data_IF_501666292443
#
_entry.id   IF_501666292443
#
_cell.length_a   1.000
_cell.length_b   1.000
_cell.length_c   1.000
_cell.angle_alpha   90.00
_cell.angle_beta   90.00
_cell.angle_gamma   90.00
#
_symmetry.space_group_name_H-M   'P 1'
#
loop_
_entity.id
_entity.type
_entity.pdbx_description
1 polymer ?
#
# COMPACT_ATOMS: atom_id res chain seq x y z
N UNK A 1 43.32 29.10 38.36
CA UNK A 1 43.15 27.98 37.51
C UNK A 1 41.77 27.17 37.59
N UNK A 2 40.83 27.74 36.55
CA UNK A 2 40.18 27.15 36.11
C UNK A 2 40.36 25.65 35.45
N UNK A 3 39.30 25.08 35.16
CA UNK A 3 38.77 25.09 33.99
C UNK A 3 37.05 24.38 34.22
N UNK A 4 36.26 24.79 33.56
CA UNK A 4 34.64 24.42 33.76
C UNK A 4 34.82 23.10 31.85
N UNK A 5 33.25 22.92 32.46
CA UNK A 5 32.81 22.53 31.29
C UNK A 5 33.00 20.59 31.28
N UNK A 6 32.03 19.84 30.23
CA UNK A 6 30.65 19.84 30.36
C UNK A 6 30.06 18.27 29.99
N UNK A 7 28.77 18.34 29.83
CA UNK A 7 28.40 17.01 30.61
C UNK A 7 28.49 15.97 29.32
N UNK A 8 28.06 14.84 29.66
CA UNK A 8 27.39 13.27 28.98
C UNK A 8 26.61 13.42 29.57
N UNK A 9 24.92 13.74 29.66
CA UNK A 9 23.74 13.07 30.07
C UNK A 9 23.02 12.47 28.55
N UNK A 10 23.72 11.06 28.11
CA UNK A 10 23.35 10.76 27.22
C UNK A 10 21.82 9.75 27.85
N UNK A 11 20.88 10.21 27.39
CA UNK A 11 19.56 9.10 28.43
C UNK A 11 19.23 8.48 27.62
N UNK A 12 20.01 7.19 28.27
CA UNK A 12 19.81 5.92 27.78
C UNK A 12 18.14 5.67 28.01
N UNK A 13 17.00 6.14 27.81
CA UNK A 13 15.55 5.34 28.37
C UNK A 13 15.43 3.89 28.50
N UNK A 14 15.03 3.32 29.12
CA UNK A 14 15.47 2.30 29.40
C UNK A 14 14.13 1.50 28.85
N UNK A 15 14.04 0.59 28.22
CA UNK A 15 12.51 0.01 27.19
C UNK A 15 12.17 -0.92 28.25
N UNK A 16 10.45 -0.16 28.94
CA UNK A 16 10.01 -0.85 29.82
C UNK A 16 9.32 -2.18 29.05
N UNK A 17 9.15 -3.38 29.70
CA UNK A 17 8.36 -4.30 29.08
C UNK A 17 7.20 -4.45 29.95
N UNK A 18 6.17 -4.79 29.28
CA UNK A 18 4.95 -4.21 29.89
C UNK A 18 4.11 -5.64 29.81
N UNK A 19 4.09 -6.70 30.53
CA UNK A 19 3.38 -7.81 30.17
C UNK A 19 2.38 -7.96 30.26
N UNK A 20 1.43 -8.17 29.59
CA UNK A 20 -0.18 -8.39 29.79
C UNK A 20 -0.81 -9.49 29.24
N UNK A 21 -1.32 -10.66 29.71
CA UNK A 21 -1.79 -11.91 29.64
C UNK A 21 -0.80 -12.76 28.78
N UNK A 22 -0.80 -13.57 27.80
CA UNK A 22 -0.03 -13.92 26.64
C UNK A 22 1.11 -12.82 25.99
N UNK A 23 0.82 -11.45 26.14
CA UNK A 23 1.46 -10.84 25.14
C UNK A 23 2.09 -9.53 26.10
N UNK A 24 3.57 -9.95 25.61
CA UNK A 24 4.42 -8.76 25.89
C UNK A 24 4.29 -7.26 25.29
N UNK A 25 4.43 -6.04 25.48
CA UNK A 25 4.60 -4.89 24.74
C UNK A 25 6.18 -4.22 25.68
N UNK A 26 6.86 -3.89 24.15
CA UNK A 26 8.00 -2.94 24.86
C UNK A 26 7.44 -1.47 24.83
N UNK A 27 7.74 -0.48 25.24
CA UNK A 27 7.50 0.97 25.29
C UNK A 27 8.60 1.16 24.93
N UNK A 28 8.42 1.58 23.05
CA UNK A 28 10.00 2.25 23.11
C UNK A 28 10.09 3.47 23.65
N UNK A 29 11.06 4.00 24.18
CA UNK A 29 11.68 5.31 25.18
C UNK A 29 11.48 6.52 24.21
N UNK A 30 11.32 7.48 24.81
CA UNK A 30 11.35 8.89 23.92
C UNK A 30 12.05 9.14 23.07
N UNK A 31 13.54 8.96 23.37
CA UNK A 31 14.65 9.24 22.23
C UNK A 31 14.78 7.92 20.65
N UNK A 32 13.66 6.98 21.10
CA UNK A 32 13.31 6.15 19.58
C UNK A 32 12.44 6.86 18.52
N UNK A 33 11.65 7.66 19.46
CA UNK A 33 10.58 8.37 18.27
C UNK A 33 11.28 9.60 17.59
N UNK A 34 12.19 10.30 18.77
CA UNK A 34 12.87 11.64 17.86
C UNK A 34 13.79 11.49 16.60
N UNK A 35 14.31 10.40 16.80
CA UNK A 35 15.32 9.96 15.70
C UNK A 35 14.48 9.27 14.45
N UNK A 36 13.33 9.44 14.35
CA UNK A 36 12.18 8.38 13.53
C UNK A 36 11.04 9.52 13.08
N UNK A 37 11.46 10.94 13.37
CA UNK A 37 10.42 11.68 13.13
C UNK A 37 10.49 11.69 11.95
N UNK A 38 9.55 11.78 10.94
CA UNK A 38 9.10 11.94 9.47
C UNK A 38 8.68 13.29 9.04
N UNK A 39 9.67 14.05 8.15
CA UNK A 39 9.46 15.27 7.84
C UNK A 39 8.05 15.28 6.94
N UNK A 40 6.58 16.02 7.54
CA UNK A 40 5.67 16.26 6.47
C UNK A 40 5.52 16.55 5.49
N UNK A 41 5.63 15.64 4.26
CA UNK A 41 5.69 15.85 3.44
C UNK A 41 4.80 15.77 1.93
N UNK A 42 3.84 14.83 2.53
CA UNK A 42 2.66 14.73 1.80
C UNK A 42 1.36 16.08 1.98
N UNK A 43 1.53 16.90 1.12
CA UNK A 43 0.54 17.94 0.68
C UNK A 43 -0.97 16.76 0.17
N UNK A 44 -2.28 17.45 0.46
CA UNK A 44 -3.31 17.33 -0.04
C UNK A 44 -2.97 17.03 -1.71
N UNK A 45 -2.22 17.88 -2.08
CA UNK A 45 -2.35 17.47 -3.94
C UNK A 45 -1.46 15.95 -4.30
N UNK A 46 -0.92 15.69 -3.29
CA UNK A 46 0.26 14.32 -3.38
C UNK A 46 -0.74 13.25 -2.84
N UNK A 47 -1.29 13.34 -2.09
CA UNK A 47 -1.80 12.19 -1.43
C UNK A 47 -3.21 12.01 -2.11
N UNK A 48 -3.85 13.07 -3.12
CA UNK A 48 -4.88 13.14 -3.82
C UNK A 48 -4.65 12.06 -5.30
N UNK A 49 -3.34 12.56 -5.95
CA UNK A 49 -2.84 12.32 -7.01
C UNK A 49 -2.36 10.82 -6.93
N UNK A 50 -1.67 10.05 -5.49
CA UNK A 50 -1.71 8.71 -5.70
C UNK A 50 -2.70 8.45 -5.15
N UNK A 51 -4.40 8.32 -4.65
CA UNK A 51 -5.62 7.83 -4.69
C UNK A 51 -5.99 7.66 -6.24
N UNK A 52 -6.13 9.07 -7.23
CA UNK A 52 -6.66 9.00 -7.88
C UNK A 52 -5.76 7.89 -8.85
N UNK A 53 -4.21 7.83 -8.81
CA UNK A 53 -3.57 7.11 -9.76
C UNK A 53 -3.90 5.03 -9.69
N UNK A 54 -3.88 5.19 -8.46
CA UNK A 54 -3.67 3.83 -8.28
C UNK A 54 -5.41 3.16 -8.88
N UNK A 55 -6.41 3.89 -8.39
CA UNK A 55 -7.69 3.91 -9.03
C UNK A 55 -7.96 3.55 -10.66
N UNK A 56 -7.39 4.61 -10.82
CA UNK A 56 -7.57 4.94 -12.65
C UNK A 56 -6.85 3.45 -13.17
N UNK A 57 -5.65 3.16 -12.69
CA UNK A 57 -4.69 1.87 -12.83
C UNK A 57 -5.41 0.73 -13.47
N UNK A 58 -6.57 0.27 -11.91
CA UNK A 58 -6.94 -1.06 -11.98
C UNK A 58 -8.56 -0.81 -13.06
N UNK A 59 -9.08 -0.17 -13.72
CA UNK A 59 -9.90 0.27 -14.60
C UNK A 59 -9.31 0.00 -15.53
N UNK A 60 -8.70 0.51 -16.24
CA UNK A 60 -7.65 -0.19 -17.64
C UNK A 60 -7.71 -2.08 -17.52
N UNK A 61 -7.57 -2.48 -16.57
CA UNK A 61 -7.40 -3.89 -17.06
C UNK A 61 -8.51 -4.27 -16.67
N UNK A 62 -9.88 -4.37 -15.48
CA UNK A 62 -10.56 -4.87 -14.98
C UNK A 62 -11.86 -5.07 -15.80
N UNK A 63 -12.42 -3.53 -16.66
CA UNK A 63 -13.40 -3.85 -17.18
C UNK A 63 -13.65 -4.64 -18.14
N UNK A 64 -13.21 -4.82 -18.92
CA UNK A 64 -13.19 -5.96 -20.84
C UNK A 64 -13.47 -7.35 -20.06
N UNK A 65 -13.10 -7.56 -18.42
CA UNK A 65 -13.69 -8.91 -18.35
C UNK A 65 -14.86 -8.85 -17.85
N UNK A 66 -15.17 -7.62 -17.15
CA UNK A 66 -16.85 -7.59 -16.63
C UNK A 66 -17.66 -7.18 -18.12
N UNK A 67 -16.93 -7.10 -19.12
CA UNK A 67 -18.29 -7.09 -20.27
C UNK A 67 -18.20 -8.09 -20.57
N UNK A 68 -17.01 -8.70 -20.54
CA UNK A 68 -17.07 -10.46 -21.25
C UNK A 68 -17.82 -11.04 -21.05
N UNK A 69 -18.17 -10.91 -19.25
CA UNK A 69 -19.07 -11.72 -18.75
C UNK A 69 -20.37 -11.64 -18.61
N UNK A 70 -20.67 -10.09 -18.20
CA UNK A 70 -21.99 -9.50 -17.68
C UNK A 70 -22.80 -8.97 -18.89
N UNK A 71 -21.84 -8.64 -19.61
CA UNK A 71 -22.30 -7.62 -21.06
C UNK A 71 -22.61 -6.19 -20.18
N UNK A 72 -23.23 -4.92 -20.96
CA UNK A 72 -22.84 -3.86 -20.61
C UNK A 72 -23.83 -4.05 -19.34
N UNK A 73 -25.14 -4.24 -19.71
CA UNK A 73 -26.48 -4.47 -18.26
C UNK A 73 -25.97 -4.80 -17.27
N UNK A 74 -24.91 -6.14 -17.08
CA UNK A 74 -24.62 -6.26 -16.20
C UNK A 74 -23.77 -5.65 -15.36
N UNK A 75 -22.64 -5.48 -15.81
CA UNK A 75 -21.39 -4.46 -15.80
C UNK A 75 -22.26 -3.07 -14.99
N UNK A 76 -23.34 -2.40 -16.05
CA UNK A 76 -23.72 -1.04 -15.41
C UNK A 76 -24.24 -1.70 -13.87
N UNK A 77 -24.72 -2.67 -13.85
CA UNK A 77 -25.73 -2.72 -12.61
C UNK A 77 -24.76 -3.05 -11.45
N UNK A 78 -23.90 -4.05 -11.91
CA UNK A 78 -22.48 -4.37 -10.78
C UNK A 78 -21.80 -2.83 -9.83
N UNK A 79 -21.29 -1.91 -11.11
CA UNK A 79 -21.04 -0.79 -11.05
C UNK A 79 -21.32 0.40 -10.47
N UNK A 80 -22.71 0.47 -10.32
CA UNK A 80 -23.97 0.71 -9.15
C UNK A 80 -23.69 0.59 -7.84
N UNK A 81 -24.11 -1.07 -7.64
CA UNK A 81 -23.99 -1.41 -6.73
C UNK A 81 -22.83 -1.22 -5.93
N UNK A 82 -21.64 -1.45 -6.64
CA UNK A 82 -20.07 -1.19 -5.87
C UNK A 82 -20.06 0.16 -5.60
N UNK A 83 -20.84 1.33 -6.33
CA UNK A 83 -20.61 2.62 -6.21
C UNK A 83 -20.85 3.03 -4.99
N UNK A 84 -21.88 2.42 -4.68
CA UNK A 84 -23.05 2.75 -3.40
C UNK A 84 -22.01 1.92 -2.30
N UNK A 85 -21.63 0.64 -2.42
CA UNK A 85 -20.44 0.36 -1.03
C UNK A 85 -19.42 0.96 -0.83
N UNK A 86 -19.17 1.51 -1.89
CA UNK A 86 -17.80 2.34 -1.69
C UNK A 86 -17.89 3.63 -1.11
N UNK A 87 -19.01 4.37 -1.65
CA UNK A 87 -19.66 5.58 -0.79
C UNK A 87 -19.28 5.66 0.43
N UNK A 88 -19.98 3.88 1.27
CA UNK A 88 -20.38 4.01 2.52
C UNK A 88 -19.26 3.44 3.19
N UNK A 89 -17.74 2.70 2.56
CA UNK A 89 -16.86 3.05 2.81
C UNK A 89 -16.16 3.95 2.89
N UNK A 90 -16.10 4.80 2.40
CA UNK A 90 -15.46 5.94 2.37
C UNK A 90 -16.20 7.17 3.93
N UNK A 91 -17.08 6.99 3.60
CA UNK A 91 -17.55 7.34 5.28
C UNK A 91 -17.30 7.19 6.10
N UNK A 92 -17.48 5.95 6.53
CA UNK A 92 -16.80 4.68 7.49
C UNK A 92 -15.31 5.19 8.14
N UNK A 93 -14.76 5.34 6.48
CA UNK A 93 -12.91 5.22 7.22
C UNK A 93 -12.85 6.93 7.64
N UNK A 94 -13.71 8.01 6.80
CA UNK A 94 -13.54 9.45 6.91
C UNK A 94 -14.07 9.46 8.32
N UNK A 95 -14.92 8.88 9.37
CA UNK A 95 -15.05 9.21 10.70
C UNK A 95 -14.23 8.11 11.64
N UNK A 96 -13.51 7.44 10.74
CA UNK A 96 -12.68 6.87 11.97
C UNK A 96 -11.48 7.32 11.87
N UNK A 97 -10.76 7.18 10.55
CA UNK A 97 -9.24 8.63 10.34
C UNK A 97 -8.96 9.74 11.39
N UNK A 98 -9.97 10.49 11.64
CA UNK A 98 -9.93 11.49 13.29
C UNK A 98 -10.10 11.02 14.61
N UNK A 99 -11.53 9.85 14.77
CA UNK A 99 -11.13 9.28 15.97
C UNK A 99 -9.90 8.45 16.11
N UNK A 100 -9.53 7.82 15.56
CA UNK A 100 -7.78 7.27 15.74
C UNK A 100 -6.47 7.78 15.20
N UNK A 101 -5.61 9.02 15.24
CA UNK A 101 -5.32 9.84 14.52
C UNK A 101 -3.54 9.08 14.88
N UNK A 102 -3.76 7.73 15.18
CA UNK A 102 -2.29 7.44 14.73
C UNK A 102 -2.19 6.46 13.46
N UNK A 103 -0.55 6.08 12.94
CA UNK A 103 -0.49 5.64 11.45
C UNK A 103 -0.75 3.94 11.63
N UNK A 104 -2.29 3.34 11.09
CA UNK A 104 -2.14 2.14 11.29
C UNK A 104 -3.25 1.29 10.23
N UNK A 105 -3.85 2.14 9.54
CA UNK A 105 -4.26 1.87 8.37
C UNK A 105 -5.57 1.12 8.84
N UNK A 106 -6.04 0.16 7.87
CA UNK A 106 -7.44 -0.85 8.55
C UNK A 106 -7.22 -1.81 9.48
N UNK A 107 -5.68 -2.29 9.63
CA UNK A 107 -5.24 -3.13 10.87
C UNK A 107 -5.53 -2.63 12.09
N UNK A 108 -6.00 -1.01 12.60
CA UNK A 108 -5.83 -0.44 13.28
C UNK A 108 -6.94 -0.10 13.64
N UNK A 109 -7.94 0.31 12.87
CA UNK A 109 -9.43 0.40 12.91
C UNK A 109 -9.78 -1.16 13.01
N UNK A 110 -9.51 -1.72 12.82
CA UNK A 110 -9.95 -3.37 13.11
C UNK A 110 -9.98 -3.78 14.24
N UNK A 111 -8.71 -3.42 15.07
CA UNK A 111 -7.72 -3.88 16.36
C UNK A 111 -8.83 -2.66 17.36
N UNK A 112 -8.96 -1.69 17.04
CA UNK A 112 -9.57 -0.95 17.86
C UNK A 112 -11.49 -1.13 17.96
N UNK A 113 -11.85 -1.73 16.84
CA UNK A 113 -13.35 -1.84 16.96
C UNK A 113 -13.70 -3.53 17.03
N UNK A 114 -12.80 -4.08 16.63
CA UNK A 114 -13.00 -5.93 17.23
C UNK A 114 -12.01 -6.85 17.92
N UNK A 115 -10.96 -5.86 18.16
CA UNK A 115 -10.39 -6.38 19.28
C UNK A 115 -8.65 -6.89 18.90
N UNK A 116 -7.70 -8.07 19.60
CA UNK A 116 -6.54 -7.88 18.55
C UNK A 116 -6.57 -8.98 17.18
N UNK A 117 -7.75 -9.97 17.64
CA UNK A 117 -8.41 -10.94 16.78
C UNK A 117 -8.73 -10.79 15.72
N UNK A 118 -9.30 -9.14 15.17
CA UNK A 118 -9.84 -8.90 14.06
C UNK A 118 -8.74 -7.76 13.94
N UNK A 119 -7.98 -7.09 14.88
CA UNK A 119 -6.67 -6.78 14.01
C UNK A 119 -5.62 -8.05 13.59
N UNK A 120 -5.62 -8.79 14.10
CA UNK A 120 -4.35 -9.29 13.22
C UNK A 120 -5.03 -10.18 12.09
N UNK A 121 -6.09 -10.44 11.93
CA UNK A 121 -6.80 -10.85 10.35
C UNK A 121 -6.61 -10.02 9.64
N UNK A 122 -6.82 -8.74 9.86
CA UNK A 122 -6.95 -7.89 8.97
C UNK A 122 -5.46 -7.61 8.65
N UNK A 123 -4.58 -7.42 9.52
CA UNK A 123 -3.24 -7.62 9.19
C UNK A 123 -2.28 -8.22 8.09
N UNK A 124 -3.14 -9.54 8.67
CA UNK A 124 -2.65 -10.81 7.61
C UNK A 124 -3.05 -10.21 6.07
N UNK A 125 -4.50 -10.01 6.06
CA UNK A 125 -4.86 -9.56 4.76
C UNK A 125 -4.43 -8.78 4.13
N UNK A 126 -3.88 -7.56 5.15
CA UNK A 126 -3.17 -6.75 4.55
C UNK A 126 -2.09 -6.71 4.10
N UNK A 127 -0.96 -7.83 4.40
CA UNK A 127 -0.09 -8.15 3.74
C UNK A 127 -0.19 -8.93 3.15
N UNK A 128 -1.15 -10.38 2.40
CA UNK A 128 -1.02 -10.96 1.31
C UNK A 128 -1.61 -9.80 0.23
N UNK A 129 -2.29 -8.96 0.57
CA UNK A 129 -2.81 -8.00 -0.61
C UNK A 129 -1.74 -7.16 -0.50
N UNK A 130 -0.86 -6.74 0.24
CA UNK A 130 0.92 -5.75 -0.13
C UNK A 130 1.58 -6.80 -1.25
N UNK A 131 1.74 -8.23 -1.18
CA UNK A 131 2.39 -8.68 -1.63
C UNK A 131 2.08 -9.18 -3.10
N UNK A 132 0.61 -9.45 -3.09
CA UNK A 132 -0.42 -10.04 -4.30
C UNK A 132 -0.30 -8.48 -5.44
N UNK A 133 -1.03 -7.85 -5.13
CA UNK A 133 -0.60 -6.12 -5.80
C UNK A 133 0.48 -6.16 -6.52
N UNK A 134 1.41 -6.02 -6.54
CA UNK A 134 2.45 -5.95 -7.35
C UNK A 134 2.12 -6.72 -8.39
N UNK A 135 2.54 -8.05 -8.13
CA UNK A 135 2.34 -9.42 -8.51
C UNK A 135 1.71 -9.38 -10.00
N UNK A 136 0.28 -8.87 -9.79
CA UNK A 136 -1.34 -8.56 -10.11
C UNK A 136 -0.98 -7.64 -11.67
N UNK A 137 -0.47 -6.68 -10.90
CA UNK A 137 0.01 -5.25 -11.89
C UNK A 137 0.94 -5.52 -13.18
N UNK A 138 2.08 -5.81 -12.46
CA UNK A 138 3.00 -6.51 -13.10
C UNK A 138 2.82 -7.67 -14.33
N UNK A 139 1.91 -8.83 -14.00
CA UNK A 139 1.17 -9.75 -14.69
C UNK A 139 0.53 -9.07 -15.81
N UNK A 140 -0.43 -8.03 -15.18
CA UNK A 140 -0.82 -7.41 -16.63
C UNK A 140 -0.39 -6.59 -17.06
N UNK A 141 0.39 -5.94 -16.87
CA UNK A 141 1.77 -5.06 -17.58
C UNK A 141 2.23 -6.19 -18.93
N UNK A 142 2.57 -7.10 -18.21
CA UNK A 142 3.82 -8.10 -19.52
C UNK A 142 2.88 -8.75 -20.53
N UNK A 143 1.11 -8.75 -19.89
CA UNK A 143 0.34 -8.75 -21.14
C UNK A 143 -0.13 -7.84 -21.81
N UNK A 144 -0.32 -6.59 -21.40
CA UNK A 144 -0.35 -5.04 -22.14
C UNK A 144 0.91 -5.18 -23.34
N UNK A 145 1.96 -5.16 -22.53
CA UNK A 145 3.34 -5.16 -23.24
C UNK A 145 3.52 -5.92 -24.52
N UNK A 146 2.75 -6.89 -24.50
CA UNK A 146 2.92 -8.07 -25.46
C UNK A 146 2.17 -7.93 -26.49
N UNK A 147 1.23 -7.76 -26.25
CA UNK A 147 -0.27 -7.38 -27.13
C UNK A 147 0.46 -5.96 -27.83
N UNK A 148 0.29 -4.71 -27.07
CA UNK A 148 1.21 -3.43 -27.86
C UNK A 148 2.32 -4.01 -29.16
N UNK A 149 3.46 -3.96 -28.36
CA UNK A 149 4.57 -4.58 -29.45
C UNK A 149 4.27 -5.33 -30.26
N UNK A 150 3.31 -6.32 -30.42
CA UNK A 150 2.57 -7.03 -31.76
C UNK A 150 2.25 -6.22 -32.37
N UNK A 151 0.96 -5.56 -31.94
CA UNK A 151 0.44 -4.32 -32.79
C UNK A 151 0.86 -3.11 -33.34
N UNK A 152 1.81 -2.87 -32.88
CA UNK A 152 2.81 -1.68 -33.07
C UNK A 152 4.11 -1.99 -34.42
N UNK A 153 4.71 -2.92 -33.89
CA UNK A 153 5.64 -3.46 -34.74
C UNK A 153 5.80 -4.46 -35.73
N UNK A 154 4.27 -5.02 -35.89
CA UNK A 154 3.64 -6.05 -36.60
C UNK A 154 4.55 -7.26 -36.30
N UNK A 155 5.49 -7.69 -35.25
CA UNK A 155 5.96 -8.84 -34.99
C UNK A 155 5.27 -9.88 -34.49
N UNK A 156 5.10 -10.98 -34.78
CA UNK A 156 4.66 -12.48 -34.73
C UNK A 156 5.21 -12.97 -33.67
N UNK A 157 5.13 -13.94 -33.59
CA UNK A 157 5.59 -14.60 -32.04
C UNK A 157 6.75 -14.99 -32.20
N UNK A 158 7.37 -13.73 -31.44
CA UNK A 158 9.15 -13.89 -31.89
C UNK A 158 9.81 -14.80 -30.28
N UNK A 159 10.40 -15.59 -29.86
CA UNK A 159 10.41 -15.77 -28.99
C UNK A 159 11.13 -14.42 -27.80
N UNK A 160 11.26 -13.56 -28.01
CA UNK A 160 11.81 -12.28 -27.17
C UNK A 160 10.20 -11.57 -26.48
N UNK A 161 9.22 -11.88 -27.40
CA UNK A 161 8.19 -11.06 -27.42
C UNK A 161 7.07 -11.63 -26.39
N UNK A 162 7.35 -12.12 -25.12
CA UNK A 162 6.61 -13.16 -24.82
C UNK A 162 6.26 -12.01 -23.69
N UNK A 163 4.62 -12.60 -22.89
CA UNK A 163 4.16 -12.12 -21.47
C UNK A 163 5.14 -12.61 -20.55
N UNK A 164 5.99 -13.78 -20.47
CA UNK A 164 6.58 -13.61 -18.87
C UNK A 164 8.13 -12.86 -19.52
N UNK A 165 8.55 -12.63 -20.76
CA UNK A 165 9.97 -11.90 -20.79
C UNK A 165 9.11 -9.91 -20.53
N UNK A 166 8.33 -9.61 -20.85
CA UNK A 166 7.75 -8.16 -20.42
C UNK A 166 7.59 -8.50 -19.05
N UNK A 167 6.79 -9.21 -18.30
CA UNK A 167 6.85 -9.42 -16.94
C UNK A 167 8.03 -9.26 -16.12
N UNK A 168 8.76 -9.79 -16.53
CA UNK A 168 10.20 -9.73 -15.53
C UNK A 168 11.04 -8.65 -15.88
N UNK A 169 10.86 -7.88 -17.28
CA UNK A 169 11.28 -6.52 -17.11
C UNK A 169 10.48 -5.72 -16.73
N UNK A 170 9.34 -5.51 -16.45
CA UNK A 170 8.67 -4.71 -16.09
C UNK A 170 8.90 -4.87 -14.43
N UNK A 171 9.02 -6.44 -13.70
CA UNK A 171 9.16 -6.37 -12.48
C UNK A 171 10.59 -5.72 -11.57
N UNK A 172 11.27 -6.02 -12.71
CA UNK A 172 13.19 -5.43 -12.86
C UNK A 172 12.95 -3.77 -12.87
N UNK A 173 12.41 -3.31 -13.28
CA UNK A 173 12.21 -2.03 -13.07
C UNK A 173 11.55 -1.26 -11.96
N UNK A 174 10.01 -1.91 -11.91
CA UNK A 174 9.32 -1.46 -10.83
C UNK A 174 10.31 -1.91 -9.49
N UNK A 175 11.06 -3.09 -9.32
CA UNK A 175 11.41 -3.22 -7.92
C UNK A 175 12.69 -2.02 -8.20
N UNK A 176 13.46 -1.93 -8.69
CA UNK A 176 14.65 -0.97 -9.53
C UNK A 176 14.40 0.55 -8.71
N UNK A 177 13.18 1.09 -9.56
CA UNK A 177 12.36 2.68 -9.41
C UNK A 177 12.11 2.44 -7.63
N UNK A 178 11.64 1.51 -7.07
CA UNK A 178 11.16 1.63 -5.50
C UNK A 178 12.14 1.38 -4.85
N UNK A 179 13.92 0.71 -4.94
CA UNK A 179 14.62 0.91 -4.35
C UNK A 179 15.27 2.19 -4.46
N UNK A 180 15.53 2.83 -5.58
CA UNK A 180 16.29 3.95 -5.75
C UNK A 180 15.49 5.33 -5.07
N UNK A 181 14.41 5.24 -4.93
CA UNK A 181 12.82 5.78 -4.23
C UNK A 181 13.48 6.15 -2.76
N UNK A 182 14.13 4.72 -2.07
CA UNK A 182 14.38 4.96 -0.93
C UNK A 182 15.66 5.57 -0.40
N UNK A 183 16.62 5.44 -1.09
CA UNK A 183 17.77 6.15 -0.90
C UNK A 183 17.82 7.53 -1.34
N UNK A 184 17.17 8.24 -1.75
CA UNK A 184 16.67 9.63 -1.81
C UNK A 184 16.15 10.59 -0.87
#
# INVERSE_FOLDING_TARGET
MVGRQSGRGGTDVAQERRKVGTVAYQEAGKGYFTKRALKRHAAFWSLWSLGVAAVISGDFYGWNLGLGVGGFGGLLIATIAIAIMYYGLCFSIAEMSPALPHTGGAYSFARSAIGPWGGFVTGLAENMEYVITPAVVVGAMGLLMNAIVQSLFNVGDVWWNSPITWFIVSYVVFVGINIIGIVT
#
